data_IF_497002655809
#
_entry.id   IF_497002655809
#
_cell.length_a   1.000
_cell.length_b   1.000
_cell.length_c   1.000
_cell.angle_alpha   90.00
_cell.angle_beta   90.00
_cell.angle_gamma   90.00
#
_symmetry.space_group_name_H-M   'P 1'
#
loop_
_entity.id
_entity.type
_entity.pdbx_description
1 polymer ?
#
# COMPACT_ATOMS: atom_id res chain seq x y z
N UNK A 1 0.58 -7.40 2.80
CA UNK A 1 0.12 -6.30 3.36
C UNK A 1 -1.30 -5.66 2.71
N UNK A 2 -1.79 -4.61 3.17
CA UNK A 2 -2.86 -3.80 2.36
C UNK A 2 -2.46 -2.54 2.19
N UNK A 3 -3.09 -1.59 1.69
CA UNK A 3 -2.48 -0.75 1.20
C UNK A 3 -3.93 0.36 1.54
N UNK A 4 -4.03 1.19 2.07
CA UNK A 4 -5.29 2.14 2.15
C UNK A 4 -4.81 3.38 0.75
N UNK A 5 -5.96 3.57 -0.43
CA UNK A 5 -5.50 4.52 -1.03
C UNK A 5 -7.00 5.32 -1.27
N UNK A 6 -6.73 6.55 -0.87
CA UNK A 6 -7.93 7.71 -1.48
C UNK A 6 -8.20 8.06 -2.72
N UNK A 7 -9.79 9.16 -2.78
CA UNK A 7 -10.13 8.62 -4.61
C UNK A 7 -9.24 10.01 -5.01
N UNK A 8 -8.15 10.38 -4.52
CA UNK A 8 -6.98 10.61 -5.66
C UNK A 8 -5.88 9.27 -5.66
N UNK A 9 -5.99 8.59 -5.70
CA UNK A 9 -5.34 7.67 -6.11
C UNK A 9 -4.35 7.23 -4.90
N UNK A 10 -3.31 7.69 -4.25
CA UNK A 10 -2.50 8.47 -2.90
C UNK A 10 -2.79 7.75 -2.35
N UNK A 11 -1.72 6.87 -1.96
CA UNK A 11 -1.62 5.58 -0.95
C UNK A 11 -1.50 6.73 0.79
N UNK A 12 -2.43 5.99 1.19
CA UNK A 12 -2.15 7.03 2.88
C UNK A 12 -1.69 6.76 4.21
N UNK A 13 -2.04 4.74 3.85
CA UNK A 13 -1.78 4.12 4.55
C UNK A 13 -1.48 2.97 4.50
N UNK A 14 -0.20 1.85 5.03
CA UNK A 14 0.06 0.27 4.84
C UNK A 14 -0.14 -0.07 6.41
N UNK A 15 -1.06 -1.35 6.26
CA UNK A 15 -1.36 -2.09 6.95
C UNK A 15 -0.23 -3.48 6.98
N UNK A 16 0.21 -3.98 8.10
CA UNK A 16 1.16 -5.13 8.10
C UNK A 16 0.16 -5.97 9.18
N UNK A 17 -1.01 -7.09 8.47
CA UNK A 17 -1.69 -7.57 9.32
C UNK A 17 -0.75 -8.95 9.72
N UNK A 18 0.13 -9.46 9.27
CA UNK A 18 1.38 -10.47 9.27
C UNK A 18 2.85 -9.73 10.46
N UNK A 19 3.17 -10.51 11.26
CA UNK A 19 3.89 -10.12 12.73
C UNK A 19 4.94 -10.85 12.04
N UNK A 20 5.20 -11.31 10.71
CA UNK A 20 6.13 -11.73 10.25
C UNK A 20 7.21 -11.00 9.97
N UNK A 21 7.28 -9.59 9.48
CA UNK A 21 8.18 -8.49 9.59
C UNK A 21 8.42 -7.79 10.83
N UNK A 22 9.69 -7.79 11.11
CA UNK A 22 10.13 -6.36 12.36
C UNK A 22 9.53 -5.15 11.70
N UNK A 23 9.44 -4.83 13.11
CA UNK A 23 9.30 -3.20 12.84
C UNK A 23 9.95 -2.55 11.79
N UNK A 24 11.44 -2.30 12.32
CA UNK A 24 12.12 -1.89 11.30
C UNK A 24 11.63 -1.91 9.82
N UNK A 25 11.53 -3.26 9.49
CA UNK A 25 11.15 -3.69 8.52
C UNK A 25 9.60 -2.72 7.90
N UNK A 26 8.57 -2.96 8.84
CA UNK A 26 7.66 -2.66 8.19
C UNK A 26 7.94 -0.59 8.16
N UNK A 27 8.68 -0.38 8.95
CA UNK A 27 8.93 1.36 9.30
C UNK A 27 9.28 1.56 7.73
N UNK A 28 10.15 0.79 7.49
CA UNK A 28 11.44 1.63 5.29
C UNK A 28 10.18 0.71 4.82
N UNK A 29 9.58 -0.35 4.96
CA UNK A 29 8.49 -0.37 3.61
C UNK A 29 7.25 0.76 4.11
N UNK A 30 6.89 0.83 4.76
CA UNK A 30 5.78 1.93 4.67
C UNK A 30 6.43 3.43 4.41
N UNK A 31 7.50 3.48 4.48
CA UNK A 31 8.38 4.85 3.94
C UNK A 31 8.41 4.96 2.49
N UNK A 32 8.83 3.58 2.23
CA UNK A 32 8.93 3.25 0.63
C UNK A 32 7.63 3.46 -0.53
N UNK A 33 6.26 2.89 0.36
CA UNK A 33 5.13 2.83 -0.19
C UNK A 33 4.32 3.76 0.15
N UNK A 34 4.53 4.82 1.20
CA UNK A 34 3.62 6.45 0.91
C UNK A 34 4.30 7.27 -0.49
N UNK A 35 5.55 6.88 -0.62
CA UNK A 35 6.23 7.81 -2.00
C UNK A 35 5.67 7.66 -2.77
N UNK A 36 4.91 6.24 -3.33
CA UNK A 36 4.61 5.20 -4.31
C UNK A 36 3.83 6.56 -5.16
N UNK A 37 4.10 6.44 -6.60
CA UNK A 37 2.82 7.78 -7.27
C UNK A 37 2.54 6.68 -8.48
N UNK A 38 1.42 7.20 -9.18
CA UNK A 38 0.89 6.40 -10.29
C UNK A 38 -0.42 5.53 -9.93
N UNK A 39 -0.57 5.44 -9.14
CA UNK A 39 -1.72 4.38 -8.32
C UNK A 39 -3.65 5.17 -8.67
N UNK A 40 -4.13 4.69 -9.30
CA UNK A 40 -5.14 5.51 -9.62
C UNK A 40 -6.16 4.73 -8.73
N UNK A 41 -7.33 5.53 -8.25
CA UNK A 41 -9.00 5.29 -7.35
C UNK A 41 -9.36 4.41 -8.19
N UNK A 42 -10.21 3.67 -7.86
CA UNK A 42 -11.15 2.85 -8.56
C UNK A 42 -12.37 4.03 -8.28
N UNK A 43 -13.26 3.85 -9.29
CA UNK A 43 -14.00 4.40 -9.90
C UNK A 43 -15.48 3.84 -10.45
N UNK A 44 -16.70 4.18 -9.56
CA UNK A 44 -17.57 3.19 -8.88
C UNK A 44 -18.77 4.15 -9.49
N UNK A 45 -19.67 4.15 -10.02
CA UNK A 45 -20.69 5.59 -10.32
C UNK A 45 -19.99 6.65 -11.15
N UNK A 46 -19.01 6.46 -12.12
CA UNK A 46 -18.48 7.51 -12.04
C UNK A 46 -17.78 8.43 -10.87
N UNK A 47 -17.43 7.62 -10.06
CA UNK A 47 -17.53 8.65 -8.50
C UNK A 47 -15.60 7.80 -7.92
N UNK A 48 -14.77 8.32 -7.94
CA UNK A 48 -13.82 7.72 -7.64
C UNK A 48 -13.77 7.35 -5.80
N UNK A 49 -13.41 6.38 -5.31
CA UNK A 49 -13.79 6.34 -4.06
C UNK A 49 -12.79 5.83 -3.52
N UNK A 50 -12.38 5.70 -2.02
CA UNK A 50 -11.28 4.98 -1.07
C UNK A 50 -11.20 3.54 -1.61
N UNK A 51 -10.41 2.78 -1.29
CA UNK A 51 -10.66 1.37 -1.56
C UNK A 51 -8.91 1.08 -0.49
N UNK A 52 -9.18 -0.20 -0.30
CA UNK A 52 -8.07 -1.40 0.23
C UNK A 52 -7.77 -2.27 -1.01
N UNK A 53 -6.07 -2.29 -1.12
CA UNK A 53 -5.71 -3.44 -1.94
C UNK A 53 -4.78 -4.37 -1.26
N UNK A 54 -5.23 -5.30 -1.39
CA UNK A 54 -4.37 -6.52 -1.00
C UNK A 54 -3.20 -6.40 -1.62
N UNK A 55 -2.06 -6.21 -1.08
CA UNK A 55 -0.78 -6.06 -1.90
C UNK A 55 0.66 -7.19 -1.47
N UNK A 56 1.00 -8.36 -2.00
CA UNK A 56 2.15 -9.36 -1.42
C UNK A 56 3.05 -8.53 -2.46
N UNK A 57 4.36 -8.48 -1.23
CA UNK A 57 5.28 -8.08 -1.76
C UNK A 57 6.23 -9.27 -1.41
N UNK A 58 6.92 -10.10 -2.14
CA UNK A 58 7.46 -11.33 -1.95
C UNK A 58 9.01 -10.29 -2.09
N UNK A 59 10.05 -10.38 -1.46
CA UNK A 59 11.00 -9.77 -1.64
C UNK A 59 11.95 -10.85 -2.77
N UNK A 60 11.63 -10.86 -3.38
CA UNK A 60 13.01 -11.66 -4.94
C UNK A 60 14.08 -11.32 -4.51
N UNK A 61 15.27 -12.68 -3.45
CA UNK A 61 16.02 -11.79 -3.20
C UNK A 61 17.26 -10.98 -3.76
N UNK A 62 17.60 -9.86 -3.11
CA UNK A 62 18.48 -8.83 -3.16
C UNK A 62 19.51 -9.16 -2.04
N UNK A 63 20.23 -10.19 -3.17
CA UNK A 63 21.20 -10.50 -2.86
C UNK A 63 22.65 -9.52 -3.17
#
# INVERSE_FOLDING_TARGET
MILYVNEKGDITDVGFPDESLTKDCEAKMRAKLLVLKGWKAPVVNGKPIKSTFLCSINCILWQ
#
